data_IF_206446772358
#
_entry.id   IF_206446772358
#
_cell.length_a   1.000
_cell.length_b   1.000
_cell.length_c   1.000
_cell.angle_alpha   90.00
_cell.angle_beta   90.00
_cell.angle_gamma   90.00
#
_symmetry.space_group_name_H-M   'P 1'
#
loop_
_entity.id
_entity.type
_entity.pdbx_description
1 polymer ?
#
# COMPACT_ATOMS: atom_id res chain seq x y z
N UNK A 1 16.48 -13.10 -15.02
CA UNK A 1 14.93 -14.00 -14.97
C UNK A 1 14.89 -13.63 -13.18
N UNK A 2 13.28 -12.81 -13.46
CA UNK A 2 12.80 -13.03 -11.76
C UNK A 2 12.02 -14.45 -11.64
N UNK A 3 12.33 -15.20 -10.41
CA UNK A 3 11.54 -16.22 -10.47
C UNK A 3 11.32 -16.33 -8.74
N UNK A 4 10.24 -16.98 -8.87
CA UNK A 4 10.24 -17.56 -7.10
C UNK A 4 10.99 -18.76 -6.67
N UNK A 5 10.42 -19.30 -5.53
CA UNK A 5 11.08 -20.49 -5.37
C UNK A 5 9.91 -21.48 -5.31
N UNK A 6 11.00 -22.85 -6.16
CA UNK A 6 10.02 -24.11 -6.57
C UNK A 6 9.10 -24.70 -5.67
N UNK A 7 8.60 -24.59 -4.32
CA UNK A 7 7.80 -25.31 -3.62
C UNK A 7 6.32 -23.88 -3.69
N UNK A 8 6.82 -22.12 -3.70
CA UNK A 8 6.44 -21.55 -3.75
C UNK A 8 5.06 -21.27 -4.78
N UNK A 9 5.82 -21.52 -6.10
CA UNK A 9 5.07 -20.95 -7.05
C UNK A 9 5.02 -22.12 -8.47
N UNK A 10 4.27 -22.89 -8.38
CA UNK A 10 3.62 -24.38 -9.11
C UNK A 10 3.70 -23.90 -10.51
N UNK A 11 3.72 -22.81 -11.17
CA UNK A 11 4.27 -22.41 -12.86
C UNK A 11 5.43 -22.41 -13.24
N UNK A 12 6.11 -22.71 -12.02
CA UNK A 12 7.38 -23.55 -12.72
C UNK A 12 7.81 -24.76 -13.11
N UNK A 13 7.15 -24.83 -13.90
CA UNK A 13 6.91 -25.93 -15.33
C UNK A 13 8.45 -26.13 -15.61
N UNK A 14 8.72 -27.33 -16.17
CA UNK A 14 10.19 -27.94 -16.79
C UNK A 14 11.10 -27.23 -17.71
N UNK A 15 11.86 -26.18 -17.48
CA UNK A 15 12.64 -25.68 -18.81
C UNK A 15 12.80 -26.13 -20.13
N UNK A 16 12.43 -25.29 -20.50
CA UNK A 16 13.12 -25.72 -22.28
C UNK A 16 13.55 -24.17 -22.73
N UNK A 17 15.18 -25.28 -22.45
CA UNK A 17 16.81 -24.35 -23.00
C UNK A 17 16.66 -23.85 -24.54
N UNK A 18 15.87 -22.90 -24.61
CA UNK A 18 15.90 -22.25 -26.52
C UNK A 18 14.81 -21.26 -26.53
N UNK A 19 15.43 -19.63 -25.70
CA UNK A 19 14.14 -18.92 -26.76
C UNK A 19 15.08 -16.94 -25.94
N UNK A 20 16.02 -16.56 -26.98
CA UNK A 20 15.63 -15.10 -26.73
C UNK A 20 14.72 -14.52 -26.43
N UNK A 21 14.63 -13.51 -24.98
CA UNK A 21 13.66 -12.92 -24.54
C UNK A 21 12.40 -11.90 -25.21
N UNK A 22 11.44 -12.79 -24.78
CA UNK A 22 9.78 -12.53 -25.09
C UNK A 22 8.89 -13.33 -24.50
N UNK A 23 7.59 -13.53 -24.06
CA UNK A 23 6.79 -12.44 -22.72
C UNK A 23 6.36 -13.01 -21.37
N UNK A 24 6.23 -12.43 -20.30
CA UNK A 24 4.77 -12.85 -19.34
C UNK A 24 3.76 -13.21 -19.88
N UNK A 25 3.93 -14.59 -20.01
CA UNK A 25 2.29 -15.09 -20.39
C UNK A 25 2.43 -15.97 -19.71
N UNK A 26 1.88 -15.74 -18.28
CA UNK A 26 0.92 -16.52 -17.37
C UNK A 26 0.57 -15.28 -16.50
N UNK A 27 -0.74 -15.10 -16.42
CA UNK A 27 -1.28 -14.00 -16.20
C UNK A 27 -1.46 -14.10 -14.34
N UNK A 28 -0.68 -13.33 -13.90
CA UNK A 28 -0.66 -12.96 -12.89
C UNK A 28 0.51 -12.34 -11.61
N UNK A 29 0.88 -11.29 -12.32
CA UNK A 29 2.53 -11.09 -11.71
C UNK A 29 2.46 -9.37 -12.14
N UNK A 30 2.39 -8.38 -11.05
CA UNK A 30 2.56 -7.13 -11.68
C UNK A 30 3.80 -6.49 -10.82
N UNK A 31 4.49 -5.83 -11.65
CA UNK A 31 6.02 -5.37 -11.22
C UNK A 31 5.91 -3.84 -11.14
N UNK A 32 6.55 -3.35 -10.33
CA UNK A 32 6.22 -1.74 -10.32
C UNK A 32 8.05 -1.22 -9.55
N UNK A 33 8.77 -0.64 -9.82
CA UNK A 33 10.23 0.05 -9.31
C UNK A 33 10.63 0.90 -10.21
N UNK A 34 11.85 1.25 -9.40
CA UNK A 34 12.59 2.48 -9.40
C UNK A 34 13.84 2.14 -9.85
N UNK A 35 14.87 2.77 -10.19
CA UNK A 35 16.47 2.08 -10.37
C UNK A 35 17.04 0.96 -10.15
N UNK A 36 16.72 1.30 -8.65
CA UNK A 36 16.94 -0.24 -7.53
C UNK A 36 15.98 -0.85 -6.75
N UNK A 37 14.77 -0.27 -6.74
CA UNK A 37 13.63 -0.98 -5.99
C UNK A 37 12.48 -1.95 -6.90
N UNK A 38 12.06 -2.92 -6.42
CA UNK A 38 11.87 -4.00 -6.97
C UNK A 38 9.99 -4.12 -5.70
N UNK A 39 9.05 -4.08 -6.54
CA UNK A 39 7.95 -4.44 -5.57
C UNK A 39 7.14 -5.23 -6.81
N UNK A 40 6.46 -5.96 -6.34
CA UNK A 40 6.16 -7.49 -7.27
C UNK A 40 4.60 -7.95 -6.59
N UNK A 41 4.00 -8.07 -7.66
CA UNK A 41 2.74 -9.11 -6.72
C UNK A 41 2.78 -10.10 -6.97
N UNK A 42 2.26 -11.27 -6.11
CA UNK A 42 2.33 -12.51 -7.01
C UNK A 42 1.04 -13.13 -6.40
N UNK A 43 -0.13 -12.83 -7.14
CA UNK A 43 -1.41 -12.98 -6.38
C UNK A 43 -1.79 -14.54 -6.26
N UNK A 44 -0.91 -15.56 -7.19
CA UNK A 44 -1.36 -16.94 -6.87
C UNK A 44 -0.26 -17.71 -5.68
N UNK A 45 0.78 -16.68 -5.25
CA UNK A 45 0.94 -17.64 -4.61
C UNK A 45 0.55 -18.47 -3.40
N UNK A 46 1.42 -19.19 -3.17
CA UNK A 46 0.85 -20.85 -2.29
C UNK A 46 1.32 -20.78 -0.92
N UNK A 47 2.22 -19.55 -1.09
CA UNK A 47 3.44 -19.42 0.56
C UNK A 47 4.11 -20.77 0.74
N UNK A 48 4.95 -21.68 0.34
CA UNK A 48 5.48 -22.45 0.12
C UNK A 48 4.11 -23.68 0.17
N UNK A 49 2.84 -23.65 0.14
CA UNK A 49 2.04 -24.66 0.68
C UNK A 49 1.37 -25.62 -0.62
N UNK A 50 1.67 -26.69 -0.80
CA UNK A 50 1.15 -26.76 -2.34
C UNK A 50 -0.59 -27.87 -2.03
N UNK A 51 -0.99 -27.49 -0.73
CA UNK A 51 -2.73 -27.80 -0.55
C UNK A 51 -3.41 -26.30 -0.63
N UNK A 52 -2.70 -24.66 -0.82
CA UNK A 52 -2.96 -23.90 -0.31
C UNK A 52 -3.97 -23.27 -1.86
N UNK A 53 -4.89 -22.63 -1.45
CA UNK A 53 -5.41 -22.12 -2.06
C UNK A 53 -4.83 -20.54 -2.80
N UNK A 54 -3.89 -20.15 -3.36
CA UNK A 54 -3.63 -18.88 -3.92
C UNK A 54 -3.95 -17.68 -3.15
N UNK A 55 -3.39 -17.27 -1.87
CA UNK A 55 -3.33 -16.68 -0.85
C UNK A 55 -2.95 -15.09 -1.47
N UNK A 56 -1.50 -15.11 -1.98
CA UNK A 56 -0.92 -14.33 -2.92
C UNK A 56 0.01 -13.57 -1.83
N UNK A 57 1.04 -12.82 -2.39
CA UNK A 57 1.89 -11.95 -1.15
C UNK A 57 2.32 -10.56 -2.61
N UNK A 58 2.74 -9.88 -2.05
CA UNK A 58 3.59 -8.92 -2.45
C UNK A 58 5.54 -8.84 -2.13
N UNK A 59 5.98 -8.66 -2.70
CA UNK A 59 7.60 -9.43 -2.61
C UNK A 59 8.35 -7.91 -3.21
N UNK A 60 9.02 -7.07 -1.80
CA UNK A 60 9.75 -6.06 -1.70
C UNK A 60 11.00 -5.78 -1.77
N UNK A 61 12.00 -5.78 -2.81
CA UNK A 61 13.81 -5.91 -2.88
C UNK A 61 14.06 -4.11 -3.19
N UNK A 62 14.67 -4.31 -2.44
CA UNK A 62 15.57 -2.72 -2.04
C UNK A 62 16.98 -2.39 -2.48
N UNK A 63 17.57 -1.32 -3.39
CA UNK A 63 18.07 -0.84 -3.60
C UNK A 63 19.90 -2.01 -3.87
N UNK A 64 19.36 -2.63 -4.66
CA UNK A 64 19.92 -3.48 -5.32
C UNK A 64 20.62 -2.79 -6.66
N UNK A 65 21.69 -2.25 -6.38
CA UNK A 65 22.79 -0.96 -7.24
C UNK A 65 23.04 -2.30 -8.82
N UNK A 66 22.72 -3.49 -8.77
CA UNK A 66 22.12 -4.15 -9.91
C UNK A 66 21.45 -5.43 -9.81
N UNK A 67 20.35 -5.67 -9.85
CA UNK A 67 19.20 -6.82 -9.98
C UNK A 67 20.23 -8.15 -10.69
N UNK A 68 21.03 -8.08 -10.64
CA UNK A 68 21.72 -9.21 -11.72
C UNK A 68 21.20 -9.53 -13.05
N UNK A 69 21.86 -10.78 -13.37
CA UNK A 69 20.97 -11.53 -14.47
C UNK A 69 19.46 -12.18 -13.90
N UNK A 70 19.60 -12.73 -12.54
CA UNK A 70 18.55 -13.49 -11.58
C UNK A 70 18.39 -12.70 -10.26
N UNK A 71 17.21 -12.70 -10.04
CA UNK A 71 16.64 -12.30 -8.98
C UNK A 71 15.34 -13.71 -8.39
N UNK A 72 16.08 -14.04 -6.65
CA UNK A 72 15.08 -15.24 -6.14
C UNK A 72 14.59 -14.85 -5.26
N UNK A 73 13.05 -14.54 -5.89
CA UNK A 73 11.97 -13.63 -4.64
C UNK A 73 12.03 -14.58 -3.82
N UNK A 74 12.33 -15.82 -3.43
CA UNK A 74 12.45 -16.19 -1.95
C UNK A 74 13.35 -16.45 -0.83
N UNK A 75 14.35 -15.49 -1.84
CA UNK A 75 16.13 -15.36 -0.74
C UNK A 75 15.91 -14.11 -0.83
N UNK A 76 15.86 -13.60 -1.86
CA UNK A 76 16.38 -12.03 -2.20
C UNK A 76 15.25 -11.35 -2.06
N UNK A 77 13.96 -11.29 -1.55
CA UNK A 77 13.22 -10.57 -1.15
C UNK A 77 13.27 -9.46 0.52
N UNK A 78 13.04 -8.43 0.93
CA UNK A 78 13.46 -7.93 1.94
C UNK A 78 12.37 -7.54 2.65
N UNK A 79 11.34 -7.51 2.30
CA UNK A 79 10.11 -7.73 2.67
C UNK A 79 9.03 -8.24 2.26
N UNK A 80 7.74 -9.43 2.76
CA UNK A 80 6.81 -9.62 1.90
C UNK A 80 5.52 -9.31 2.85
N UNK A 81 4.64 -8.18 2.07
CA UNK A 81 3.56 -8.52 2.47
C UNK A 81 2.09 -9.09 2.04
N UNK A 82 1.38 -9.40 3.40
CA UNK A 82 0.67 -10.77 2.78
C UNK A 82 -0.59 -10.31 3.83
N UNK A 83 -1.84 -10.78 4.09
CA UNK A 83 -2.89 -11.00 5.21
C UNK A 83 -2.51 -11.69 6.22
N UNK A 84 -2.82 -11.40 7.32
CA UNK A 84 -1.95 -12.05 8.25
C UNK A 84 -3.00 -13.80 8.40
N UNK A 85 -2.86 -14.77 9.15
CA UNK A 85 -2.73 -15.95 9.27
C UNK A 85 -4.16 -16.32 9.96
N UNK A 86 -5.31 -15.30 9.92
CA UNK A 86 -6.64 -15.48 10.77
C UNK A 86 -7.60 -16.46 9.69
N UNK A 87 -7.46 -17.66 9.65
CA UNK A 87 -8.46 -18.63 9.16
C UNK A 87 -8.06 -18.60 7.91
N UNK A 88 -7.40 -19.37 6.96
CA UNK A 88 -7.26 -20.39 6.02
C UNK A 88 -8.04 -19.85 4.44
N UNK A 89 -8.32 -18.53 4.69
CA UNK A 89 -8.75 -17.65 3.18
C UNK A 89 -8.38 -18.09 2.37
N UNK A 90 -8.35 -19.03 1.43
CA UNK A 90 -8.25 -19.50 0.50
C UNK A 90 -8.30 -18.18 -0.89
N UNK A 91 -7.66 -18.13 -1.73
CA UNK A 91 -7.95 -17.36 -3.25
C UNK A 91 -8.03 -15.68 -2.76
N UNK A 92 -7.46 -15.38 -1.85
CA UNK A 92 -7.36 -13.83 -1.69
C UNK A 92 -6.89 -12.99 -2.71
N UNK A 93 -6.28 -13.43 -3.28
CA UNK A 93 -5.22 -12.76 -4.19
C UNK A 93 -4.49 -11.27 -3.97
N UNK A 94 -4.09 -11.39 -3.10
CA UNK A 94 -3.14 -10.16 -1.93
C UNK A 94 -1.82 -10.29 -3.37
N UNK A 95 -1.53 -8.48 -3.46
CA UNK A 95 -1.02 -8.57 -4.70
C UNK A 95 -1.83 -8.37 -5.87
N UNK A 96 -2.83 -8.30 -6.46
CA UNK A 96 -3.38 -8.35 -7.38
C UNK A 96 -3.10 -7.12 -8.38
N UNK A 97 -2.82 -6.11 -7.73
CA UNK A 97 -2.41 -4.72 -8.13
C UNK A 97 -1.61 -4.34 -7.16
N UNK A 98 -0.73 -3.27 -7.45
CA UNK A 98 0.37 -2.87 -6.36
C UNK A 98 0.75 -1.35 -7.02
N UNK A 99 0.70 -0.25 -6.73
CA UNK A 99 1.55 1.07 -6.61
C UNK A 99 2.24 1.64 -5.66
N UNK A 100 3.10 2.97 -6.26
CA UNK A 100 3.99 3.49 -5.52
C UNK A 100 3.86 4.78 -5.35
N UNK A 101 1.93 4.86 -5.54
CA UNK A 101 2.57 6.71 -5.40
C UNK A 101 2.42 6.94 -3.94
N UNK A 102 2.47 8.52 -3.94
CA UNK A 102 2.60 9.52 -2.67
C UNK A 102 0.85 9.55 -2.39
N UNK A 103 0.43 8.14 -1.62
CA UNK A 103 -0.95 8.27 -1.21
C UNK A 103 -1.03 9.36 -0.09
N UNK A 104 -0.28 9.81 0.66
CA UNK A 104 -0.81 10.49 2.05
C UNK A 104 -0.60 12.03 1.56
N UNK A 105 0.78 12.64 0.95
CA UNK A 105 0.68 13.74 -0.32
C UNK A 105 1.75 14.31 0.74
N UNK A 106 2.72 13.37 1.86
CA UNK A 106 4.08 13.96 2.35
C UNK A 106 5.28 13.87 1.17
N UNK A 107 5.35 13.70 -0.04
CA UNK A 107 6.18 13.70 -0.76
C UNK A 107 7.12 12.47 -0.92
N UNK A 108 6.85 11.73 0.25
CA UNK A 108 7.35 10.30 -0.29
C UNK A 108 6.44 9.33 -1.31
N UNK A 109 7.02 8.45 -1.78
CA UNK A 109 6.50 6.92 -2.26
C UNK A 109 5.57 6.39 -1.22
N UNK A 110 4.38 5.70 -1.18
CA UNK A 110 3.97 4.63 -0.28
C UNK A 110 4.22 3.15 -0.97
N UNK A 111 3.91 2.30 -0.64
CA UNK A 111 2.89 1.07 -0.93
C UNK A 111 1.45 0.87 -0.81
N UNK A 112 0.53 0.73 -2.04
CA UNK A 112 -0.31 0.77 -1.97
C UNK A 112 -0.58 -1.00 -2.65
N UNK A 113 -1.57 -2.20 -1.90
CA UNK A 113 -1.59 -3.31 -2.18
C UNK A 113 -3.33 -3.58 -2.02
N UNK A 114 -3.67 -4.54 -3.35
CA UNK A 114 -4.96 -4.61 -3.25
C UNK A 114 -4.96 -6.50 -3.33
N UNK A 115 -6.02 -6.66 -2.38
CA UNK A 115 -6.52 -8.12 -2.41
C UNK A 115 -8.01 -8.05 -2.51
N UNK A 116 -7.89 -8.37 -3.73
CA UNK A 116 -9.82 -8.25 -4.39
C UNK A 116 -10.26 -9.53 -3.99
N UNK A 117 -10.07 -10.32 -2.99
CA UNK A 117 -11.27 -11.29 -2.95
C UNK A 117 -10.74 -11.53 -1.12
N UNK A 118 -10.70 -10.62 -0.76
CA UNK A 118 -10.37 -10.50 0.68
C UNK A 118 -12.19 -10.22 1.55
N UNK A 119 -12.17 -10.98 2.40
CA UNK A 119 -13.55 -10.96 2.95
C UNK A 119 -13.25 -10.93 4.69
N UNK A 120 -14.42 -10.38 5.40
CA UNK A 120 -13.93 -11.00 7.41
C UNK A 120 -14.71 -12.00 7.35
N UNK A 121 -16.33 -11.69 6.26
CA UNK A 121 -17.25 -13.45 7.08
C UNK A 121 -17.63 -13.74 5.99
N UNK A 122 -17.88 -13.58 4.98
CA UNK A 122 -18.59 -14.54 3.32
C UNK A 122 -18.22 -13.39 2.32
N UNK A 123 -18.26 -13.76 0.61
CA UNK A 123 -18.32 -13.02 -0.33
C UNK A 123 -16.72 -12.15 -0.92
N UNK A 124 -16.66 -12.23 -1.94
CA UNK A 124 -15.27 -11.80 -2.24
C UNK A 124 -15.18 -10.17 -2.29
N UNK A 125 -15.07 -9.48 -1.14
CA UNK A 125 -15.80 -8.18 -0.90
C UNK A 125 -14.56 -7.14 -1.76
N UNK A 126 -13.35 -7.44 -1.15
CA UNK A 126 -12.13 -7.06 -1.39
C UNK A 126 -11.57 -5.90 -0.81
N UNK A 127 -9.93 -6.31 -0.67
CA UNK A 127 -9.21 -4.97 0.39
C UNK A 127 -8.21 -3.92 -0.21
N UNK A 128 -8.31 -3.15 0.02
CA UNK A 128 -6.53 -2.28 -0.61
C UNK A 128 -5.95 -1.63 1.10
N UNK A 129 -4.66 -2.30 1.38
CA UNK A 129 -4.15 -1.21 2.34
C UNK A 129 -2.70 -0.84 1.61
N UNK A 130 -2.72 0.25 3.05
CA UNK A 130 -1.33 0.99 2.08
C UNK A 130 -0.41 1.45 3.12
N UNK A 131 0.64 1.12 3.15
CA UNK A 131 2.26 1.37 3.59
C UNK A 131 2.34 2.63 3.52
N UNK A 132 2.57 3.60 4.04
CA UNK A 132 3.27 5.00 4.30
C UNK A 132 4.81 4.70 3.95
N UNK A 133 5.31 5.89 3.11
CA UNK A 133 6.76 5.51 2.81
C UNK A 133 7.60 6.41 4.57
N UNK A 134 8.48 6.67 3.77
CA UNK A 134 10.01 7.91 4.58
C UNK A 134 10.68 6.62 5.76
N UNK A 135 9.93 6.16 6.42
CA UNK A 135 11.34 5.02 7.38
C UNK A 135 11.27 3.49 6.34
N UNK A 136 12.51 3.26 6.38
CA UNK A 136 12.52 1.91 5.77
C UNK A 136 11.88 1.02 6.54
N UNK A 137 11.14 0.19 5.33
CA UNK A 137 9.54 -0.42 6.48
C UNK A 137 10.34 -1.35 6.50
N UNK A 138 11.28 -1.81 6.41
CA UNK A 138 12.33 -2.68 7.78
C UNK A 138 12.28 -2.15 9.00
N UNK A 139 12.49 -1.06 9.35
CA UNK A 139 12.14 -0.60 10.41
C UNK A 139 10.73 -1.17 11.12
N UNK A 140 9.54 -1.15 11.06
CA UNK A 140 8.53 -2.21 10.77
C UNK A 140 8.63 -3.51 11.46
N UNK A 141 9.64 -3.39 10.50
CA UNK A 141 9.84 -5.32 10.80
C UNK A 141 10.88 -5.71 11.98
N UNK A 142 9.66 -5.48 13.14
CA UNK A 142 10.46 -5.45 14.70
C UNK A 142 10.03 -6.64 14.88
N UNK A 143 11.07 -7.54 14.73
CA UNK A 143 11.41 -9.27 15.05
C UNK A 143 9.87 -10.04 13.94
N UNK A 144 9.27 -9.76 13.09
CA UNK A 144 8.39 -10.39 12.68
C UNK A 144 8.65 -11.55 12.00
N UNK A 145 8.01 -12.68 12.03
CA UNK A 145 8.64 -13.81 11.20
C UNK A 145 9.12 -13.63 10.25
N UNK A 146 10.12 -13.79 9.86
CA UNK A 146 10.63 -13.99 8.23
C UNK A 146 10.50 -12.75 7.14
N UNK A 147 10.72 -11.98 7.63
CA UNK A 147 10.81 -10.69 6.68
C UNK A 147 9.36 -10.53 6.28
N UNK A 148 8.36 -10.50 7.05
CA UNK A 148 6.85 -10.54 6.68
C UNK A 148 6.24 -9.30 7.58
N UNK A 149 5.24 -8.53 7.05
CA UNK A 149 4.22 -8.15 7.03
C UNK A 149 3.25 -8.19 7.14
N UNK A 150 2.19 -8.05 7.91
CA UNK A 150 0.78 -8.41 8.13
C UNK A 150 -0.22 -7.56 7.12
N UNK A 151 -0.58 -7.11 6.04
CA UNK A 151 -1.64 -6.20 5.48
C UNK A 151 -2.83 -5.71 6.89
N UNK A 152 -3.16 -6.16 7.98
CA UNK A 152 -4.39 -6.11 8.01
C UNK A 152 -4.10 -5.36 10.03
N UNK A 153 -2.44 -5.26 10.15
CA UNK A 153 -2.36 -5.32 11.35
C UNK A 153 -1.34 -4.18 10.91
N UNK A 154 -0.50 -4.25 10.59
CA UNK A 154 0.70 -3.24 10.49
C UNK A 154 0.73 -2.56 9.09
N UNK A 155 -0.24 -2.13 8.16
CA UNK A 155 -0.60 -1.06 7.23
C UNK A 155 -1.38 0.28 8.10
N UNK A 156 -0.56 1.06 7.65
CA UNK A 156 -1.48 2.71 7.93
C UNK A 156 -3.02 3.08 7.62
N UNK A 157 -3.37 2.27 6.52
CA UNK A 157 -4.37 2.43 6.17
C UNK A 157 -5.28 1.11 5.45
N UNK A 158 -6.21 1.36 6.07
CA UNK A 158 -7.06 0.05 5.19
C UNK A 158 -8.22 0.77 4.86
N UNK A 159 -8.51 -0.20 4.28
CA UNK A 159 -9.90 0.02 3.08
C UNK A 159 -10.45 -1.06 2.48
N UNK A 160 -11.71 -1.02 3.13
CA UNK A 160 -12.35 -2.69 3.19
C UNK A 160 -13.56 -2.50 2.45
N UNK A 161 -13.85 -3.04 1.44
CA UNK A 161 -14.61 -3.48 1.12
C UNK A 161 -16.14 -3.76 1.66
N UNK A 162 -17.41 -3.52 1.65
CA UNK A 162 -18.57 -3.69 2.62
C UNK A 162 -18.93 -5.22 3.06
N UNK A 163 -19.29 -5.42 3.91
CA UNK A 163 -19.70 -6.75 4.92
C UNK A 163 -20.88 -7.15 4.16
N UNK A 164 -21.11 -8.66 4.06
CA UNK A 164 -22.30 -9.32 3.54
C UNK A 164 -23.94 -8.50 4.55
N UNK A 165 -24.79 -8.21 3.65
CA UNK A 165 -26.02 -7.85 3.92
C UNK A 165 -25.83 -6.17 3.04
N UNK A 166 -24.85 -5.59 3.07
CA UNK A 166 -24.95 -4.50 2.60
C UNK A 166 -24.85 -4.37 0.59
N UNK A 167 -25.33 -3.18 0.43
CA UNK A 167 -25.47 -3.25 -1.46
C UNK A 167 -24.31 -3.54 -2.18
N UNK A 168 -23.10 -3.15 -1.48
CA UNK A 168 -22.37 -3.23 -2.09
C UNK A 168 -20.98 -4.37 -1.40
N UNK A 169 -21.73 -5.35 -0.95
CA UNK A 169 -20.60 -6.40 -0.90
C UNK A 169 -20.54 -7.49 -2.46
N UNK A 170 -19.50 -8.69 -1.87
CA UNK A 170 -19.03 -9.10 -3.49
C UNK A 170 -18.73 -7.75 -4.60
N UNK A 171 -17.94 -7.15 -4.11
CA UNK A 171 -17.78 -5.82 -5.20
C UNK A 171 -16.43 -6.27 -5.53
N UNK A 172 -15.55 -7.30 -5.19
CA UNK A 172 -13.93 -7.51 -5.47
C UNK A 172 -13.17 -6.11 -5.39
N UNK A 173 -13.58 -5.19 -4.26
CA UNK A 173 -13.05 -4.01 -4.24
C UNK A 173 -11.31 -3.90 -4.36
N UNK A 174 -10.39 -3.07 -5.16
CA UNK A 174 -9.32 -3.08 -5.36
C UNK A 174 -8.89 -4.30 -6.60
N UNK A 175 -9.74 -4.39 -7.42
CA UNK A 175 -9.44 -5.42 -8.49
C UNK A 175 -8.60 -4.38 -9.50
N UNK A 176 -8.79 -2.71 -9.23
CA UNK A 176 -8.28 -1.60 -9.95
C UNK A 176 -8.22 -0.35 -9.20
N UNK A 177 -7.03 0.40 -9.05
CA UNK A 177 -6.73 1.50 -8.86
C UNK A 177 -6.16 2.49 -9.16
N UNK A 178 -6.32 3.81 -8.58
CA UNK A 178 -5.57 4.59 -9.36
C UNK A 178 -5.25 5.90 -8.21
N UNK A 179 -4.11 6.67 -8.08
CA UNK A 179 -3.94 7.44 -6.91
C UNK A 179 -3.57 8.74 -7.76
N UNK A 180 -4.26 10.14 -7.93
CA UNK A 180 -3.80 11.44 -8.45
C UNK A 180 -4.30 12.41 -7.42
N UNK A 181 -4.28 13.66 -8.03
CA UNK A 181 -5.34 15.06 -7.48
C UNK A 181 -5.94 15.02 -8.73
N UNK A 182 -7.57 14.76 -8.51
CA UNK A 182 -8.49 14.23 -9.52
C UNK A 182 -9.47 15.68 -9.06
N UNK A 183 -9.58 16.19 -8.30
CA UNK A 183 -10.47 17.51 -7.39
C UNK A 183 -9.29 18.79 -7.52
N UNK A 184 -8.01 19.06 -8.01
CA UNK A 184 -7.64 19.85 -8.19
C UNK A 184 -7.46 20.21 -6.94
N UNK A 185 -7.72 20.19 -5.47
CA UNK A 185 -7.22 20.39 -4.29
C UNK A 185 -5.37 19.95 -3.46
N UNK A 186 -4.38 19.63 -4.80
CA UNK A 186 -3.05 19.56 -4.58
C UNK A 186 -2.58 18.56 -3.89
N UNK A 187 -4.10 18.07 -3.32
CA UNK A 187 -3.74 16.67 -2.32
C UNK A 187 -4.08 15.14 -2.93
N UNK A 188 -3.35 14.24 -2.71
CA UNK A 188 -3.63 12.89 -3.23
C UNK A 188 -4.95 12.35 -3.43
N UNK A 189 -5.65 11.98 -3.95
CA UNK A 189 -6.91 11.08 -4.19
C UNK A 189 -6.40 9.75 -4.96
N UNK A 190 -7.69 8.78 -4.37
CA UNK A 190 -7.58 7.70 -4.62
C UNK A 190 -9.06 7.10 -5.30
N UNK A 191 -9.12 6.46 -5.88
CA UNK A 191 -10.19 6.06 -6.81
C UNK A 191 -10.01 4.65 -6.96
N UNK A 192 -11.05 4.13 -6.80
CA UNK A 192 -10.97 2.40 -6.49
C UNK A 192 -12.13 1.60 -7.02
N UNK A 193 -11.44 0.67 -7.70
CA UNK A 193 -12.93 -0.30 -8.83
C UNK A 193 -13.46 -1.28 -8.18
N UNK A 194 -14.27 -1.79 -7.67
CA UNK A 194 -14.93 -3.22 -7.64
C UNK A 194 -16.21 -3.77 -8.68
N UNK A 195 -15.12 -4.52 -9.54
CA UNK A 195 -16.00 -4.49 -10.72
C UNK A 195 -17.09 -5.53 -10.87
N UNK A 196 -17.31 -6.21 -9.90
CA UNK A 196 -18.10 -7.28 -9.40
C UNK A 196 -19.41 -6.81 -8.62
N UNK A 197 -19.13 -5.85 -7.94
CA UNK A 197 -19.89 -5.11 -7.05
C UNK A 197 -21.74 -5.02 -7.73
N UNK A 198 -22.58 -5.08 -6.76
CA UNK A 198 -23.83 -5.31 -7.24
C UNK A 198 -25.00 -4.50 -6.55
N UNK A 199 -25.09 -2.95 -6.85
CA UNK A 199 -25.50 -1.51 -5.97
C UNK A 199 -27.47 -2.06 -6.34
N UNK A 200 -27.80 -2.80 -7.45
CA UNK A 200 -29.11 -3.24 -7.57
C UNK A 200 -29.56 -4.87 -8.26
N UNK A 201 -29.89 -5.37 -7.29
CA UNK A 201 -30.27 -6.89 -7.47
C UNK A 201 -29.63 -7.32 -8.76
N UNK A 202 -28.63 -8.13 -8.39
CA UNK A 202 -28.07 -9.67 -9.74
C UNK A 202 -27.64 -8.93 -11.02
N UNK A 203 -26.91 -8.25 -11.38
CA UNK A 203 -27.11 -7.56 -12.48
C UNK A 203 -25.07 -6.98 -12.39
N UNK A 204 -24.17 -7.34 -11.38
CA UNK A 204 -22.86 -7.45 -11.23
C UNK A 204 -22.22 -5.85 -11.71
N UNK A 205 -23.28 -4.97 -12.22
CA UNK A 205 -22.96 -3.62 -12.67
C UNK A 205 -21.72 -2.79 -12.14
N UNK A 206 -20.59 -3.57 -11.21
CA UNK A 206 -20.14 -2.53 -10.58
C UNK A 206 -20.13 -1.48 -9.70
N UNK A 207 -19.28 -1.18 -8.98
CA UNK A 207 -19.07 0.17 -8.64
C UNK A 207 -17.67 1.02 -8.44
N UNK A 208 -17.49 1.89 -7.22
CA UNK A 208 -15.97 2.19 -7.04
C UNK A 208 -16.29 3.11 -5.78
N UNK A 209 -15.02 3.47 -5.15
CA UNK A 209 -15.12 4.24 -4.13
C UNK A 209 -13.76 5.54 -4.65
N UNK A 210 -14.60 7.25 -4.22
CA UNK A 210 -13.24 7.70 -4.24
C UNK A 210 -12.98 7.90 -3.24
N UNK A 211 -11.49 8.16 -2.77
CA UNK A 211 -11.39 8.97 -1.26
C UNK A 211 -10.73 10.16 -2.05
N UNK A 212 -11.26 11.59 -1.33
CA UNK A 212 -10.59 12.64 -1.59
C UNK A 212 -9.69 13.20 -0.93
N UNK A 213 -8.79 13.45 -0.65
CA UNK A 213 -7.65 14.18 0.06
C UNK A 213 -7.18 13.00 0.88
N UNK A 214 -6.68 11.66 0.70
CA UNK A 214 -6.10 10.83 1.62
C UNK A 214 -4.93 11.19 2.41
N UNK A 215 -5.08 11.58 3.66
CA UNK A 215 -3.92 12.08 4.21
C UNK A 215 -3.75 11.54 5.48
N UNK A 216 -1.98 11.52 5.91
CA UNK A 216 -1.34 10.48 6.87
C UNK A 216 -2.09 11.28 8.23
N UNK A 217 -1.68 10.06 9.37
CA UNK A 217 -1.61 11.14 10.44
C UNK A 217 -0.77 11.26 10.93
N UNK A 218 -0.35 12.38 12.15
CA UNK A 218 0.55 13.03 12.62
C UNK A 218 2.39 12.68 12.06
N UNK A 219 2.07 13.61 10.67
CA UNK A 219 3.33 13.99 9.92
C UNK A 219 4.11 15.15 11.19
N UNK A 220 5.48 14.98 10.86
CA UNK A 220 6.50 15.73 11.91
C UNK A 220 5.98 17.43 10.80
N UNK A 221 5.77 18.24 11.27
CA UNK A 221 5.44 19.46 10.37
C UNK A 221 3.85 19.87 10.45
N UNK A 222 2.99 18.27 10.40
CA UNK A 222 1.60 18.83 10.24
C UNK A 222 1.12 19.67 11.54
N UNK A 223 0.92 21.03 11.46
CA UNK A 223 0.61 21.33 12.94
C UNK A 223 -0.86 21.65 13.08
N UNK A 224 -1.57 21.92 12.18
CA UNK A 224 -3.16 21.65 12.49
C UNK A 224 -4.02 20.31 12.39
N UNK A 225 -2.90 19.67 12.09
CA UNK A 225 -3.76 17.62 12.23
C UNK A 225 -4.72 17.63 11.17
N UNK A 226 -4.28 18.24 9.95
CA UNK A 226 -4.98 17.54 8.75
C UNK A 226 -4.45 16.88 8.04
N UNK A 227 -3.09 16.32 8.07
CA UNK A 227 -2.56 15.31 7.70
C UNK A 227 -1.57 15.52 6.57
N UNK A 228 -1.51 16.91 6.36
CA UNK A 228 -0.57 16.91 5.30
C UNK A 228 0.36 18.33 5.89
N UNK A 229 1.45 18.70 5.31
CA UNK A 229 2.80 19.55 5.99
C UNK A 229 2.63 20.82 5.02
N UNK A 230 2.20 21.60 4.83
CA UNK A 230 1.64 22.74 3.49
C UNK A 230 1.67 24.64 4.34
N UNK A 231 1.50 25.26 3.86
CA UNK A 231 1.69 27.00 4.09
C UNK A 231 0.69 26.69 5.25
N UNK A 232 -0.44 25.92 5.63
CA UNK A 232 -1.40 26.59 6.94
C UNK A 232 -1.03 26.44 7.92
N UNK A 233 0.23 25.23 8.31
CA UNK A 233 0.73 24.55 9.14
C UNK A 233 1.83 25.30 10.01
N UNK A 234 2.38 26.43 8.72
CA UNK A 234 3.68 27.68 9.13
C UNK A 234 2.97 28.34 9.60
N UNK A 235 1.60 28.72 9.05
CA UNK A 235 0.84 29.98 9.60
C UNK A 235 0.47 30.10 11.37
N UNK A 236 -0.07 28.54 11.49
CA UNK A 236 -0.34 28.06 12.56
C UNK A 236 0.72 27.99 13.75
N UNK A 237 1.84 27.38 13.26
CA UNK A 237 2.70 27.39 14.16
C UNK A 237 3.44 28.62 14.41
N UNK A 238 3.34 29.69 13.95
CA UNK A 238 3.38 31.01 14.03
C UNK A 238 2.25 32.04 14.76
N UNK A 239 1.10 31.31 14.33
CA UNK A 239 0.01 31.87 15.72
C UNK A 239 -0.06 31.12 17.20
N UNK A 240 0.03 30.18 16.84
CA UNK A 240 0.53 29.63 18.26
C UNK A 240 1.98 30.32 19.03
N UNK A 241 2.93 30.32 17.90
CA UNK A 241 4.40 31.15 18.86
C UNK A 241 4.23 32.53 19.68
N UNK A 242 2.91 33.52 18.88
CA UNK A 242 2.43 34.63 19.11
C UNK A 242 1.53 34.86 20.43
N UNK A 243 1.12 33.41 20.71
CA UNK A 243 0.08 33.17 21.79
C UNK A 243 -1.34 33.12 21.50
N UNK A 244 -1.82 33.53 20.04
CA UNK A 244 -3.03 33.21 19.70
C UNK A 244 -3.64 31.83 19.86
N UNK A 245 -4.88 31.54 20.46
CA UNK A 245 -5.78 30.76 20.96
C UNK A 245 -6.77 29.66 19.70
N UNK A 246 -4.95 29.18 19.78
CA UNK A 246 -5.61 27.83 18.29
C UNK A 246 -4.49 26.55 18.96
N UNK A 247 -5.00 25.68 18.45
CA UNK A 247 -4.60 24.06 18.62
C UNK A 247 -3.80 24.04 17.88
N UNK A 248 -2.78 23.06 18.63
CA UNK A 248 -1.60 22.49 17.36
C UNK A 248 -1.43 21.19 17.38
N UNK A 249 -1.01 19.48 16.57
CA UNK A 249 -1.24 18.88 16.37
C UNK A 249 0.04 18.32 17.13
N UNK A 250 -0.24 17.01 18.02
CA UNK A 250 1.20 16.83 19.13
C UNK A 250 1.87 16.19 17.89
N UNK A 251 1.19 15.39 16.69
CA UNK A 251 2.04 14.88 16.49
C UNK A 251 3.21 15.78 14.78
N UNK A 252 2.67 16.66 14.82
CA UNK A 252 3.74 17.73 14.36
C UNK A 252 5.16 18.16 14.86
N UNK A 253 5.05 17.09 15.99
CA UNK A 253 6.53 17.99 16.87
C UNK A 253 8.19 17.26 16.03
N UNK A 254 8.60 18.62 15.84
CA UNK A 254 9.83 17.97 15.19
C UNK A 254 11.39 18.21 15.94
N UNK A 255 11.40 19.53 17.11
CA UNK A 255 12.16 18.93 18.13
C UNK A 255 12.25 18.35 19.51
N UNK A 256 11.28 17.69 19.54
CA UNK A 256 10.98 16.46 20.88
C UNK A 256 10.71 17.71 22.16
N UNK A 257 9.93 18.71 22.10
CA UNK A 257 9.30 19.52 22.91
C UNK A 257 8.10 19.50 22.98
N UNK A 258 7.27 18.71 22.52
CA UNK A 258 5.67 18.18 22.22
C UNK A 258 4.82 19.28 22.45
N UNK A 259 5.44 20.33 21.39
CA UNK A 259 4.54 21.73 21.71
C UNK A 259 4.71 22.38 20.41
N UNK A 260 3.52 23.09 18.99
CA UNK A 260 3.53 23.20 17.61
C UNK A 260 3.78 24.67 18.25
N UNK A 261 5.30 25.22 17.41
CA UNK A 261 5.55 26.63 17.54
C UNK A 261 6.29 26.89 16.50
N UNK A 262 7.33 27.57 16.93
CA UNK A 262 8.43 28.31 15.76
C UNK A 262 9.31 27.27 15.08
N UNK A 263 9.44 26.04 15.59
CA UNK A 263 10.23 25.01 15.35
C UNK A 263 9.22 24.62 14.42
N UNK A 264 8.18 23.61 14.25
CA UNK A 264 7.76 23.43 13.15
C UNK A 264 7.49 24.27 12.05
N UNK A 265 7.45 25.81 12.58
CA UNK A 265 6.83 26.96 11.12
C UNK A 265 8.09 26.73 10.19
N UNK A 266 9.62 26.65 11.07
CA UNK A 266 10.65 27.11 10.00
C UNK A 266 11.06 25.31 9.05
N UNK A 267 10.24 24.28 10.19
CA UNK A 267 10.92 23.04 8.94
C UNK A 267 9.52 23.08 8.44
N UNK A 268 8.28 23.56 8.70
CA UNK A 268 7.44 23.52 7.14
C UNK A 268 7.59 24.37 5.70
N UNK A 269 8.54 25.52 6.37
CA UNK A 269 9.01 26.36 5.24
C UNK A 269 9.83 25.74 4.49
N UNK A 270 11.12 24.88 5.30
CA UNK A 270 11.84 24.11 4.49
C UNK A 270 11.64 22.86 3.80
N UNK A 271 10.86 22.59 4.40
CA UNK A 271 9.78 21.59 3.18
C UNK A 271 8.83 22.18 2.01
N UNK A 272 7.93 22.96 2.24
CA UNK A 272 7.61 23.85 1.41
C UNK A 272 8.43 24.75 0.10
N UNK A 273 9.52 24.65 0.58
CA UNK A 273 10.02 25.36 -0.48
C UNK A 273 11.34 25.21 -1.39
N UNK A 274 11.08 24.16 -1.71
CA UNK A 274 11.81 23.01 -2.15
C UNK A 274 11.01 22.35 -3.90
#
# INVERSE_FOLDING_TARGET
MIYGGWQDDQIGGPYDTESTAIPVNGKGSLAIGDVNDLIIGSPMSMLGNTSSTARGKVEVVYGKSSLGTSLDLYDDADIRLMLSESAQKVGFKTGFAVSTDDVNGDGVADISVSTPNANSTRYYNGWVHVFYGGNDLTGKVAAADNKTLELDNDADLAILGAEPSDKFADGRLGTSFVIGDFNASEKPDMIIGAPKGDVTANTSSGWGIVLWDVAAKGLPGDVDGDGYVDLADTIRGLQIAVGENVSGSVGSDVDGDKKPGVAEAIYVFGKISK
#
